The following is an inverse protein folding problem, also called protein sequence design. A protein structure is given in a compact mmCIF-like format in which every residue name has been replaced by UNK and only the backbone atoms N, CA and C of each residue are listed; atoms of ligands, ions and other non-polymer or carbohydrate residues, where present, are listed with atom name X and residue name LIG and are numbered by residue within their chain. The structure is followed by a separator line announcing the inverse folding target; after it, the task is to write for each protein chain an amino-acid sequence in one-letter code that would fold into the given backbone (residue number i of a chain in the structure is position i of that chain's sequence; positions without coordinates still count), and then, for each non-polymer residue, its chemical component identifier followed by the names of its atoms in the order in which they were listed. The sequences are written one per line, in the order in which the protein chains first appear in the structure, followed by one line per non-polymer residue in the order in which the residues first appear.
data_IF_345570714881
#
_entry.id   IF_345570714881
#
_cell.length_a   1.000
_cell.length_b   1.000
_cell.length_c   1.000
_cell.angle_alpha   90.00
_cell.angle_beta   90.00
_cell.angle_gamma   90.00
#
_symmetry.space_group_name_H-M   'P 1'
#
loop_
_entity.id
_entity.type
_entity.pdbx_description
1 polymer ?
#
# COMPACT_ATOMS: atom_id res chain seq x y z
N UNK A 1 32.19 -59.46 -28.13
CA UNK A 1 31.30 -58.78 -28.03
C UNK A 1 31.37 -56.83 -27.48
N UNK A 2 30.94 -56.00 -28.67
CA UNK A 2 29.52 -55.78 -28.27
C UNK A 2 29.77 -54.42 -27.24
N UNK A 3 29.70 -53.35 -27.98
CA UNK A 3 28.54 -52.62 -28.34
C UNK A 3 27.54 -51.88 -27.17
N UNK A 4 26.93 -50.88 -26.72
CA UNK A 4 27.57 -49.65 -27.48
C UNK A 4 27.62 -48.58 -26.30
N UNK A 5 27.46 -47.32 -26.38
CA UNK A 5 27.68 -46.20 -27.34
C UNK A 5 27.70 -44.54 -27.25
N UNK A 6 27.63 -43.54 -28.14
CA UNK A 6 27.53 -42.02 -27.86
C UNK A 6 28.30 -41.58 -26.76
N UNK A 7 29.41 -40.82 -27.30
CA UNK A 7 29.69 -39.55 -28.36
C UNK A 7 28.36 -38.53 -27.68
N UNK A 8 29.22 -37.34 -27.23
CA UNK A 8 28.94 -36.10 -27.30
C UNK A 8 29.46 -35.14 -27.97
N UNK A 9 28.72 -34.38 -29.17
CA UNK A 9 29.13 -33.49 -30.17
C UNK A 9 29.02 -31.91 -29.48
N UNK A 10 30.18 -31.56 -29.76
CA UNK A 10 30.47 -30.02 -30.30
C UNK A 10 29.99 -28.86 -29.63
N UNK A 11 30.75 -27.58 -29.40
CA UNK A 11 30.90 -26.85 -30.11
C UNK A 11 32.09 -25.68 -29.71
N UNK A 12 32.99 -25.62 -31.00
CA UNK A 12 33.92 -24.58 -30.39
C UNK A 12 33.83 -23.49 -31.66
N UNK A 13 34.20 -22.35 -31.19
CA UNK A 13 34.72 -21.38 -32.05
C UNK A 13 34.19 -20.78 -33.03
N UNK A 14 33.65 -19.02 -32.88
CA UNK A 14 34.08 -17.98 -33.37
C UNK A 14 32.93 -17.73 -34.71
N UNK A 15 32.16 -16.79 -34.90
CA UNK A 15 31.32 -16.21 -36.25
C UNK A 15 30.93 -14.72 -35.87
N UNK A 16 31.73 -14.37 -36.44
CA UNK A 16 31.55 -12.80 -37.10
C UNK A 16 30.24 -11.72 -37.33
N UNK A 17 30.24 -11.11 -36.83
CA UNK A 17 28.85 -10.52 -37.18
C UNK A 17 28.51 -9.50 -38.44
N UNK A 18 27.63 -9.08 -38.81
CA UNK A 18 26.88 -8.65 -39.94
C UNK A 18 26.49 -7.10 -39.68
N UNK A 19 26.72 -5.93 -40.63
CA UNK A 19 26.35 -4.74 -39.50
C UNK A 19 25.21 -4.19 -39.85
N UNK A 20 24.65 -3.02 -39.18
CA UNK A 20 23.65 -2.29 -39.48
C UNK A 20 22.69 -2.32 -40.49
N UNK A 21 21.21 -2.13 -39.43
CA UNK A 21 19.95 -1.56 -40.54
C UNK A 21 19.91 -0.25 -39.90
N UNK A 22 20.30 0.97 -40.46
CA UNK A 22 19.74 2.69 -40.35
C UNK A 22 18.34 2.59 -40.57
N UNK A 23 17.62 2.45 -38.98
CA UNK A 23 16.48 2.89 -39.19
C UNK A 23 15.92 4.41 -38.20
N UNK A 24 15.62 5.03 -38.70
CA UNK A 24 15.25 6.46 -38.41
C UNK A 24 13.84 6.85 -38.89
N UNK A 25 12.92 6.45 -38.07
CA UNK A 25 11.66 7.14 -38.18
C UNK A 25 10.83 7.09 -37.12
N UNK A 26 10.24 8.38 -36.49
CA UNK A 26 9.44 8.26 -35.19
C UNK A 26 8.25 6.90 -35.11
N UNK A 27 8.12 6.47 -34.14
CA UNK A 27 7.25 5.38 -34.01
C UNK A 27 7.03 5.24 -32.55
N UNK A 28 5.85 6.04 -32.03
CA UNK A 28 5.21 6.27 -30.33
C UNK A 28 5.21 5.14 -30.13
N UNK A 29 5.47 4.32 -29.34
CA UNK A 29 4.90 2.99 -28.54
C UNK A 29 4.59 3.71 -27.47
N UNK A 30 2.91 3.01 -27.38
CA UNK A 30 1.96 3.90 -26.74
C UNK A 30 2.91 4.03 -25.28
N UNK A 31 1.91 4.80 -24.55
CA UNK A 31 1.58 4.73 -22.79
C UNK A 31 0.62 4.38 -23.19
N UNK A 32 0.27 2.72 -22.85
CA UNK A 32 -0.54 2.50 -22.27
C UNK A 32 -1.37 2.91 -21.08
N UNK A 33 -2.70 3.13 -21.29
CA UNK A 33 -3.59 3.77 -20.35
C UNK A 33 -2.53 2.88 -18.51
N UNK A 34 -2.10 4.06 -18.22
CA UNK A 34 -2.21 3.47 -16.46
C UNK A 34 -3.50 4.08 -16.18
N UNK A 35 -3.94 2.49 -15.55
CA UNK A 35 -5.31 2.44 -15.24
C UNK A 35 -5.34 2.90 -13.86
N UNK A 36 -5.93 4.54 -13.63
CA UNK A 36 -5.62 5.24 -12.76
C UNK A 36 -6.53 4.86 -11.42
N UNK A 37 -6.18 4.12 -10.42
CA UNK A 37 -7.15 3.24 -9.36
C UNK A 37 -7.80 4.67 -8.73
N UNK A 38 -8.52 4.59 -8.69
CA UNK A 38 -9.79 5.72 -7.70
C UNK A 38 -8.91 5.91 -6.21
N UNK A 39 -8.74 7.46 -6.35
CA UNK A 39 -7.74 7.63 -5.02
C UNK A 39 -8.81 8.11 -4.00
N UNK A 40 -8.40 7.62 -2.77
CA UNK A 40 -9.01 7.88 -1.36
C UNK A 40 -9.30 9.58 -1.20
N UNK A 41 -9.99 10.12 -0.64
CA UNK A 41 -10.53 11.46 -0.55
C UNK A 41 -9.20 12.39 -0.02
N UNK A 42 -8.65 11.83 1.75
CA UNK A 42 -7.33 12.23 2.27
C UNK A 42 -6.19 12.36 0.93
N UNK A 43 -5.59 11.57 -0.14
CA UNK A 43 -4.58 11.41 -1.29
C UNK A 43 -4.03 13.00 -1.53
N UNK A 44 -5.39 13.84 -1.90
CA UNK A 44 -5.17 14.73 -2.11
C UNK A 44 -4.79 15.95 -1.00
N UNK A 45 -4.81 15.82 -0.20
CA UNK A 45 -5.21 16.87 1.18
C UNK A 45 -3.42 16.96 2.12
N UNK A 46 -2.81 15.98 1.89
CA UNK A 46 -1.17 15.96 2.82
C UNK A 46 -0.34 15.19 2.79
N UNK A 47 0.68 15.68 3.11
CA UNK A 47 2.11 14.72 2.88
C UNK A 47 2.15 13.85 4.18
N UNK A 48 1.65 13.40 4.76
CA UNK A 48 1.58 12.64 6.09
C UNK A 48 0.17 11.66 5.97
N UNK A 49 0.23 10.43 6.46
CA UNK A 49 -0.77 9.24 6.67
C UNK A 49 -1.72 9.39 7.61
N UNK A 50 -2.67 10.11 7.06
CA UNK A 50 -4.56 10.16 7.37
C UNK A 50 -4.36 9.98 9.04
N UNK A 51 -4.62 8.72 9.31
CA UNK A 51 -4.74 8.17 10.88
C UNK A 51 -3.52 9.14 11.43
N UNK A 52 -2.69 9.30 11.19
CA UNK A 52 -1.55 10.45 12.68
C UNK A 52 -2.23 11.40 12.24
N UNK A 53 -2.69 12.37 11.57
CA UNK A 53 -3.52 13.81 11.64
C UNK A 53 -4.67 14.29 12.77
N UNK A 54 -5.42 13.30 13.15
CA UNK A 54 -6.09 13.28 14.51
C UNK A 54 -6.93 14.71 14.65
N UNK A 55 -7.94 14.94 14.13
CA UNK A 55 -9.32 15.80 13.69
C UNK A 55 -9.56 15.84 15.20
N UNK A 56 -10.29 17.00 15.53
CA UNK A 56 -10.41 16.79 17.75
C UNK A 56 -11.98 17.03 17.01
N UNK A 57 -12.53 17.61 15.70
CA UNK A 57 -14.06 17.41 15.62
C UNK A 57 -14.67 16.10 15.93
N UNK A 58 -13.82 15.06 15.59
CA UNK A 58 -14.41 13.60 15.49
C UNK A 58 -14.07 13.04 16.59
N UNK A 59 -13.97 14.03 18.09
CA UNK A 59 -13.45 13.21 19.28
C UNK A 59 -14.66 13.64 20.23
N UNK A 60 -15.70 14.79 19.40
CA UNK A 60 -16.68 15.25 20.52
C UNK A 60 -17.16 14.24 20.63
N UNK A 61 -18.40 14.17 21.84
CA UNK A 61 -19.32 13.13 22.37
C UNK A 61 -19.94 12.52 21.56
N UNK A 62 -21.10 13.58 20.17
CA UNK A 62 -22.06 13.18 19.95
C UNK A 62 -21.48 13.28 18.64
N UNK A 63 -19.93 13.06 17.88
CA UNK A 63 -19.20 12.62 16.81
C UNK A 63 -18.70 10.97 16.89
N UNK A 64 -18.60 10.89 18.52
CA UNK A 64 -18.51 9.50 19.06
C UNK A 64 -19.96 8.50 18.83
N UNK A 65 -21.06 8.89 19.60
CA UNK A 65 -22.05 8.29 19.40
C UNK A 65 -22.80 7.87 17.74
N UNK A 66 -22.49 8.96 16.97
CA UNK A 66 -22.95 8.92 15.72
C UNK A 66 -21.78 7.36 14.80
N UNK A 67 -20.59 7.54 15.48
CA UNK A 67 -19.39 6.24 14.42
C UNK A 67 -19.96 5.60 15.42
N UNK A 68 -20.05 4.84 16.64
CA UNK A 68 -20.95 4.28 17.22
C UNK A 68 -21.85 3.52 16.77
N UNK A 69 -22.87 4.36 16.31
CA UNK A 69 -24.19 3.84 15.40
C UNK A 69 -24.07 3.30 13.80
N UNK A 70 -22.64 3.86 12.99
CA UNK A 70 -22.22 3.60 11.72
C UNK A 70 -22.02 1.95 12.22
N UNK A 71 -21.57 1.34 12.45
CA UNK A 71 -20.90 0.28 13.45
C UNK A 71 -22.02 -0.74 12.81
N UNK A 72 -23.58 -0.34 12.95
CA UNK A 72 -24.45 -1.19 12.82
C UNK A 72 -25.31 -0.85 11.23
N UNK A 73 -24.73 0.23 10.15
CA UNK A 73 -25.08 0.80 9.12
C UNK A 73 -25.17 -0.56 8.09
N UNK A 74 -26.32 -1.06 7.35
CA UNK A 74 -26.53 -2.20 7.17
C UNK A 74 -25.48 -2.20 5.84
N UNK A 75 -25.35 -1.10 5.22
CA UNK A 75 -24.77 -1.13 3.84
C UNK A 75 -23.44 -0.67 3.90
N UNK A 76 -22.83 -0.41 4.83
CA UNK A 76 -21.57 -0.18 5.55
C UNK A 76 -21.41 -2.34 5.30
N UNK A 77 -22.12 -2.16 6.12
CA UNK A 77 -21.38 -4.06 6.74
C UNK A 77 -21.73 -4.66 5.14
N UNK A 78 -22.79 -4.48 4.76
CA UNK A 78 -22.91 -5.15 3.58
C UNK A 78 -21.26 -4.88 2.76
N UNK A 79 -20.56 -4.13 2.57
CA UNK A 79 -19.55 -3.61 1.57
C UNK A 79 -18.34 -4.56 2.81
N UNK A 80 -17.86 -4.21 3.80
CA UNK A 80 -17.72 -5.34 4.87
C UNK A 80 -17.48 -6.77 4.43
N UNK A 81 -18.58 -7.54 4.57
CA UNK A 81 -18.94 -8.50 4.12
C UNK A 81 -18.22 -9.07 3.14
N UNK A 82 -18.79 -7.83 1.65
CA UNK A 82 -18.05 -8.56 0.26
C UNK A 82 -16.43 -8.75 0.61
N UNK A 83 -16.01 -8.20 1.56
CA UNK A 83 -14.49 -8.55 1.43
C UNK A 83 -14.46 -9.93 2.12
N UNK A 84 -14.91 -10.47 3.38
CA UNK A 84 -15.52 -11.43 3.72
C UNK A 84 -15.84 -12.87 2.59
N UNK A 85 -16.71 -12.44 2.01
CA UNK A 85 -16.96 -13.16 1.13
C UNK A 85 -16.22 -13.82 -0.05
N UNK A 86 -15.16 -12.55 -0.69
CA UNK A 86 -13.76 -12.83 -1.16
C UNK A 86 -12.77 -13.75 -0.81
N UNK A 87 -12.14 -13.90 1.13
CA UNK A 87 -11.56 -15.11 1.64
C UNK A 87 -12.18 -15.99 0.95
N UNK A 88 -10.78 -17.06 0.87
CA UNK A 88 -10.87 -18.40 0.52
C UNK A 88 -11.69 -19.51 1.23
N UNK A 89 -12.62 -19.77 1.16
CA UNK A 89 -13.57 -20.65 2.33
C UNK A 89 -13.24 -21.71 2.99
N UNK A 90 -13.05 -21.58 4.28
CA UNK A 90 -12.60 -22.20 5.53
C UNK A 90 -13.91 -22.28 6.17
N UNK A 91 -13.94 -23.98 6.96
CA UNK A 91 -15.05 -24.00 7.78
C UNK A 91 -14.44 -24.68 8.60
N UNK A 92 -14.97 -24.35 10.11
CA UNK A 92 -14.82 -25.36 11.14
C UNK A 92 -15.31 -26.71 11.28
N UNK A 93 -15.62 -27.54 12.66
CA UNK A 93 -16.03 -28.40 12.61
C UNK A 93 -17.53 -28.83 12.29
N UNK A 94 -17.97 -26.96 12.59
CA UNK A 94 -19.84 -27.35 12.83
C UNK A 94 -19.91 -26.94 11.55
N UNK A 95 -18.92 -26.53 10.20
CA UNK A 95 -19.83 -25.93 8.73
C UNK A 95 -19.79 -24.32 8.42
N UNK A 96 -19.45 -23.86 10.06
CA UNK A 96 -19.27 -22.38 10.15
C UNK A 96 -17.93 -21.79 9.51
N UNK A 97 -18.16 -20.71 8.48
CA UNK A 97 -17.33 -19.97 7.98
C UNK A 97 -16.26 -19.01 9.01
N UNK A 98 -15.35 -19.43 8.58
CA UNK A 98 -13.90 -18.42 9.13
C UNK A 98 -12.61 -18.15 8.25
N UNK A 99 -12.03 -16.58 8.81
CA UNK A 99 -10.93 -16.60 8.45
C UNK A 99 -9.94 -17.13 9.38
N UNK A 100 -8.97 -17.57 8.95
CA UNK A 100 -7.70 -18.16 9.44
C UNK A 100 -6.15 -16.84 9.71
N UNK A 101 -5.33 -16.77 10.81
CA UNK A 101 -4.13 -16.06 10.79
C UNK A 101 -3.97 -15.07 9.82
N UNK A 102 -3.12 -16.84 8.78
CA UNK A 102 -2.59 -16.45 7.63
C UNK A 102 -3.22 -15.73 7.11
N UNK A 103 -4.34 -16.21 6.60
CA UNK A 103 -5.18 -15.35 5.42
C UNK A 103 -5.92 -13.60 6.12
N UNK A 104 -5.62 -13.69 7.17
CA UNK A 104 -5.74 -12.51 7.67
C UNK A 104 -4.77 -11.28 7.65
N UNK A 105 -3.71 -12.14 7.47
CA UNK A 105 -1.90 -11.37 7.86
C UNK A 105 -2.43 -10.91 6.15
N UNK A 106 -2.28 -11.87 5.35
CA UNK A 106 -2.33 -11.64 4.01
C UNK A 106 -3.30 -10.55 2.97
N UNK A 107 -3.97 -10.43 3.61
CA UNK A 107 -4.87 -9.36 3.33
C UNK A 107 -4.78 -8.08 3.91
N UNK A 108 -4.24 -7.85 5.40
CA UNK A 108 -4.46 -6.75 6.37
C UNK A 108 -2.90 -6.34 5.36
N UNK A 109 -1.79 -7.00 4.99
CA UNK A 109 -0.69 -6.62 3.84
C UNK A 109 -0.96 -5.58 2.95
N UNK A 110 -2.06 -6.51 2.03
CA UNK A 110 -2.66 -5.48 1.05
C UNK A 110 -3.25 -4.11 1.46
N UNK A 111 -3.98 -4.47 2.14
CA UNK A 111 -4.62 -2.85 2.91
C UNK A 111 -4.06 -1.65 3.49
N UNK A 112 -2.59 -2.01 4.15
CA UNK A 112 -1.37 -1.38 4.67
C UNK A 112 -1.16 -0.95 3.48
N UNK A 113 -0.23 -2.01 2.71
CA UNK A 113 0.33 -1.25 1.15
C UNK A 113 -0.85 -0.40 0.56
N UNK A 114 -2.26 0.00 0.16
CA UNK A 114 -2.88 0.39 0.06
C UNK A 114 -2.92 1.80 0.88
N UNK A 115 -3.08 1.96 1.92
CA UNK A 115 -3.33 3.34 2.58
C UNK A 115 -2.24 3.70 3.01
N UNK A 116 -0.68 3.14 3.29
CA UNK A 116 0.21 3.74 3.96
C UNK A 116 0.95 4.41 3.10
N UNK A 117 1.78 5.80 3.23
CA UNK A 117 2.90 6.86 2.47
C UNK A 117 4.40 6.23 2.70
N UNK A 118 4.23 4.77 3.12
CA UNK A 118 5.73 4.44 3.42
C UNK A 118 5.54 2.74 3.97
N UNK A 119 5.84 1.83 2.77
CA UNK A 119 5.69 0.42 3.08
C UNK A 119 6.82 -0.27 3.46
N UNK A 120 7.06 -1.03 4.89
CA UNK A 120 7.80 -1.89 5.39
C UNK A 120 7.03 -3.05 5.78
N UNK A 121 7.38 -4.22 5.09
CA UNK A 121 6.41 -5.44 4.67
C UNK A 121 7.07 -6.29 6.46
N UNK A 122 7.92 -5.93 7.15
CA UNK A 122 8.40 -6.96 8.29
C UNK A 122 7.45 -6.14 9.23
N UNK A 123 7.87 -4.56 9.17
CA UNK A 123 7.03 -3.85 10.18
C UNK A 123 5.43 -4.17 10.36
N UNK A 124 4.80 -4.34 8.66
CA UNK A 124 3.54 -4.06 8.91
C UNK A 124 2.91 -5.64 9.22
N UNK A 125 3.71 -6.64 8.51
CA UNK A 125 3.20 -7.78 9.21
C UNK A 125 3.88 -8.28 10.64
N UNK A 126 4.33 -7.49 11.63
CA UNK A 126 4.34 -7.49 13.07
C UNK A 126 2.92 -6.80 13.52
N UNK A 127 2.51 -5.23 12.75
CA UNK A 127 1.42 -5.00 12.65
C UNK A 127 0.33 -5.82 12.70
N UNK A 128 0.25 -6.89 11.79
CA UNK A 128 -1.03 -7.25 11.05
C UNK A 128 -0.77 -8.74 12.25
N UNK A 129 -0.03 -9.44 12.90
CA UNK A 129 0.15 -10.16 13.62
C UNK A 129 -0.60 -9.94 15.47
N UNK A 130 -0.09 -8.44 15.51
CA UNK A 130 -1.07 -7.67 17.01
C UNK A 130 -2.09 -7.83 16.79
N UNK A 131 -2.73 -6.79 15.66
CA UNK A 131 -4.09 -7.15 15.30
C UNK A 131 -4.74 -7.98 15.62
N UNK A 132 -4.39 -9.27 14.95
CA UNK A 132 -4.71 -10.45 14.94
C UNK A 132 -5.06 -10.98 16.13
N UNK A 133 -4.08 -10.87 17.26
CA UNK A 133 -4.29 -11.12 18.67
C UNK A 133 -5.25 -10.91 19.44
N UNK A 134 -5.34 -8.86 19.15
CA UNK A 134 -6.01 -8.50 19.52
C UNK A 134 -7.68 -8.82 19.18
N UNK A 135 -8.27 -8.86 18.03
CA UNK A 135 -9.32 -9.22 18.10
C UNK A 135 -9.41 -10.46 18.22
N UNK A 136 -9.02 -11.23 17.89
CA UNK A 136 -9.13 -13.29 18.11
C UNK A 136 -8.98 -13.73 19.58
N UNK A 137 -8.09 -12.84 20.43
CA UNK A 137 -7.78 -12.77 21.62
C UNK A 137 -7.44 -14.55 22.02
N UNK A 138 -6.23 -14.91 21.19
CA UNK A 138 -5.83 -16.46 21.67
C UNK A 138 -6.82 -17.21 20.30
N UNK A 139 -8.14 -16.77 19.82
CA UNK A 139 -8.65 -17.90 19.19
C UNK A 139 -7.94 -18.23 17.69
N UNK A 140 -8.12 -19.39 17.40
CA UNK A 140 -7.32 -19.70 15.81
C UNK A 140 -7.81 -19.50 14.39
N UNK A 141 -9.09 -18.68 14.78
CA UNK A 141 -10.14 -18.61 14.06
C UNK A 141 -11.07 -17.25 14.25
N UNK A 142 -10.98 -16.34 12.74
CA UNK A 142 -11.93 -14.95 12.88
C UNK A 142 -13.09 -15.09 12.08
N UNK A 143 -14.35 -15.12 12.73
CA UNK A 143 -15.77 -15.35 12.07
C UNK A 143 -16.12 -14.10 11.62
N UNK A 144 -17.06 -13.93 10.56
CA UNK A 144 -17.81 -12.99 10.13
C UNK A 144 -17.94 -11.40 10.86
N UNK A 145 -18.07 -11.95 12.32
CA UNK A 145 -18.87 -10.51 12.97
C UNK A 145 -17.40 -9.99 13.92
N UNK A 146 -16.75 -11.18 14.14
CA UNK A 146 -14.94 -10.72 14.31
C UNK A 146 -14.58 -9.08 13.71
N UNK A 147 -14.57 -10.35 12.01
CA UNK A 147 -14.07 -9.40 10.87
C UNK A 147 -14.98 -8.41 10.71
N UNK A 148 -15.58 -7.72 10.86
CA UNK A 148 -17.00 -6.92 10.49
C UNK A 148 -16.45 -5.52 11.65
N UNK A 149 -16.03 -6.06 13.08
CA UNK A 149 -15.72 -5.39 14.22
C UNK A 149 -13.82 -4.97 13.97
N UNK A 150 -13.43 -5.67 13.25
CA UNK A 150 -12.09 -5.50 12.94
C UNK A 150 -11.48 -4.71 11.91
N UNK A 151 -12.56 -4.74 10.93
CA UNK A 151 -12.55 -3.61 9.35
C UNK A 151 -13.22 -2.90 9.69
N UNK A 152 -14.38 -2.68 10.40
CA UNK A 152 -15.16 -1.45 10.69
C UNK A 152 -14.06 -0.07 12.06
N UNK A 153 -13.27 -0.73 12.75
CA UNK A 153 -12.25 -0.03 13.44
C UNK A 153 -11.57 0.66 12.31
N UNK A 154 -10.72 -0.22 11.16
CA UNK A 154 -10.09 0.16 10.51
C UNK A 154 -10.28 1.36 9.70
N UNK A 155 -11.64 1.09 9.29
CA UNK A 155 -12.55 2.44 7.80
C UNK A 155 -12.54 3.41 9.17
N UNK A 156 -13.28 3.42 10.56
CA UNK A 156 -13.35 4.39 11.13
C UNK A 156 -12.33 5.40 11.79
N UNK A 157 -11.02 4.53 11.62
CA UNK A 157 -9.68 5.24 11.92
C UNK A 157 -9.31 5.69 10.33
N UNK A 158 -9.29 5.75 9.34
CA UNK A 158 -9.44 6.26 8.37
C UNK A 158 -10.06 7.22 7.51
N UNK A 159 -11.09 7.54 8.26
CA UNK A 159 -12.59 8.10 7.75
C UNK A 159 -12.59 9.46 8.31
N UNK A 160 -13.15 10.33 7.51
CA UNK A 160 -12.54 11.94 8.40
C UNK A 160 -14.13 12.32 8.38
N UNK A 161 -14.96 11.68 8.32
CA UNK A 161 -16.60 12.13 8.19
C UNK A 161 -17.23 11.36 9.25
N UNK A 162 -18.59 11.65 9.49
CA UNK A 162 -19.58 11.10 10.66
C UNK A 162 -20.87 10.43 9.46
N UNK A 163 -20.74 10.53 8.32
CA UNK A 163 -21.79 10.66 7.26
C UNK A 163 -21.60 8.56 6.97
N UNK A 164 -22.70 8.03 6.53
CA UNK A 164 -22.45 6.92 5.81
C UNK A 164 -21.37 6.63 4.48
N UNK A 165 -22.23 7.45 3.57
CA UNK A 165 -21.07 7.62 2.33
C UNK A 165 -19.81 7.80 2.32
N UNK A 166 -19.11 8.21 3.46
CA UNK A 166 -18.12 8.59 3.16
C UNK A 166 -17.20 7.07 3.60
N UNK A 167 -17.94 5.93 4.33
CA UNK A 167 -17.23 4.82 5.01
C UNK A 167 -17.55 3.76 3.61
N UNK A 168 -18.83 3.90 3.08
CA UNK A 168 -18.91 3.07 1.81
C UNK A 168 -17.87 3.37 0.93
N UNK A 169 -17.72 5.02 0.60
CA UNK A 169 -16.75 5.33 -0.51
C UNK A 169 -15.46 4.58 -0.44
N UNK A 170 -15.03 5.27 0.81
CA UNK A 170 -13.87 4.36 1.22
C UNK A 170 -13.88 2.72 1.29
N UNK A 171 -14.43 1.90 1.65
CA UNK A 171 -14.58 0.51 1.52
C UNK A 171 -14.87 -0.11 -0.04
N UNK A 172 -15.56 0.96 -0.64
CA UNK A 172 -15.49 0.25 -2.64
C UNK A 172 -14.05 0.92 -3.07
N UNK A 173 -13.40 2.02 -2.82
CA UNK A 173 -12.28 2.47 -2.80
C UNK A 173 -11.11 1.41 -2.87
N UNK A 174 -10.95 1.20 -1.39
CA UNK A 174 -10.24 -0.12 -1.05
C UNK A 174 -10.25 -1.07 -1.40
N UNK A 175 -11.49 -2.13 -1.91
CA UNK A 175 -11.78 -2.87 -2.20
C UNK A 175 -11.27 -3.02 -3.75
N UNK A 176 -11.96 -1.99 -4.51
CA UNK A 176 -11.20 -1.92 -5.74
C UNK A 176 -9.69 -1.96 -6.57
N UNK A 177 -9.15 -1.89 -5.19
CA UNK A 177 -7.47 -1.61 -5.17
C UNK A 177 -7.00 -2.89 -4.78
N UNK A 178 -7.18 -3.35 -3.87
CA UNK A 178 -6.99 -4.57 -3.74
C UNK A 178 -7.53 -6.16 -3.95
N UNK A 179 -8.84 -6.11 -4.80
CA UNK A 179 -9.26 -7.07 -5.42
C UNK A 179 -9.08 -7.21 -7.59
N UNK A 180 -9.38 -8.52 -7.81
CA UNK A 180 -8.73 -8.00 -9.37
C UNK A 180 -10.61 -8.65 -9.34
N UNK A 181 -11.09 -8.28 -10.44
CA UNK A 181 -12.89 -9.22 -10.73
C UNK A 181 -12.75 -10.17 -12.24
N UNK A 182 -12.72 -11.40 -11.98
CA UNK A 182 -13.17 -12.26 -13.05
C UNK A 182 -13.70 -12.94 -13.24
N UNK A 183 -14.10 -13.90 -14.41
CA UNK A 183 -15.33 -14.36 -14.85
C UNK A 183 -14.86 -15.71 -16.21
N UNK A 184 -15.06 -16.41 -15.19
CA UNK A 184 -14.79 -18.12 -15.77
C UNK A 184 -16.10 -18.79 -15.69
N UNK A 185 -16.44 -19.48 -16.68
CA UNK A 185 -17.89 -20.33 -17.33
C UNK A 185 -19.07 -19.43 -17.47
N UNK A 186 -18.40 -18.09 -17.04
CA UNK A 186 -20.18 -17.15 -17.33
C UNK A 186 -20.70 -16.96 -15.79
N UNK A 187 -19.61 -17.30 -14.84
CA UNK A 187 -20.37 -17.30 -13.51
C UNK A 187 -18.83 -15.45 -13.05
N UNK A 188 -19.08 -14.45 -13.00
CA UNK A 188 -18.22 -13.38 -12.38
C UNK A 188 -18.02 -14.22 -10.80
N UNK A 189 -16.81 -13.45 -10.47
CA UNK A 189 -16.25 -13.55 -9.35
C UNK A 189 -14.68 -12.06 -8.90
N UNK A 190 -14.77 -12.14 -7.61
CA UNK A 190 -13.60 -11.48 -7.32
C UNK A 190 -12.49 -12.00 -6.37
N UNK A 191 -11.29 -11.94 -6.35
CA UNK A 191 -9.75 -12.42 -5.68
C UNK A 191 -9.73 -11.55 -5.32
N UNK A 192 -8.70 -11.19 -4.03
CA UNK A 192 -7.45 -10.72 -4.15
C UNK A 192 -6.28 -10.71 -4.68
N UNK A 193 -5.87 -9.59 -5.26
CA UNK A 193 -4.91 -9.25 -5.85
C UNK A 193 -3.11 -10.13 -5.10
N UNK A 194 -2.29 -10.34 -5.95
CA UNK A 194 -0.85 -10.28 -5.30
C UNK A 194 -0.46 -9.30 -4.83
N UNK A 195 0.10 -8.80 -3.67
CA UNK A 195 0.51 -7.81 -3.16
C UNK A 195 1.75 -6.90 -3.39
N UNK A 196 2.24 -8.08 -4.76
CA UNK A 196 3.00 -6.94 -5.92
C UNK A 196 2.31 -6.35 -6.81
N UNK A 197 0.93 -6.63 -7.27
CA UNK A 197 -0.01 -5.95 -8.30
C UNK A 197 -0.86 -4.69 -7.45
N UNK A 198 -0.39 -4.20 -5.87
CA UNK A 198 -0.74 -3.71 -5.74
C UNK A 198 0.12 -2.13 -5.47
N UNK A 199 -0.59 -1.35 -5.96
CA UNK A 199 0.38 0.14 -6.17
C UNK A 199 -0.10 0.63 -4.38
N UNK A 200 1.27 1.22 -4.01
CA UNK A 200 1.30 2.32 -3.15
C UNK A 200 0.82 3.26 -3.72
N UNK A 201 0.64 4.27 -2.47
CA UNK A 201 0.05 5.36 -2.44
C UNK A 201 1.03 6.22 -1.86
N UNK A 202 2.24 6.80 -3.40
CA UNK A 202 2.80 8.04 -2.83
C UNK A 202 2.05 8.95 -2.57
N UNK A 203 2.79 10.55 -1.62
CA UNK A 203 2.18 12.14 -1.77
C UNK A 203 2.32 12.61 -3.06
N UNK A 204 1.58 13.09 -3.61
CA UNK A 204 1.77 13.86 -4.96
C UNK A 204 2.70 14.91 -5.07
N UNK A 205 4.20 14.39 -4.75
CA UNK A 205 5.63 15.14 -4.29
C UNK A 205 6.61 14.59 -4.90
N UNK A 206 6.21 13.80 -5.86
CA UNK A 206 8.24 13.62 -5.96
C UNK A 206 8.74 13.80 -7.63
N UNK A 207 8.25 14.84 -8.50
CA UNK A 207 8.73 15.87 -9.40
C UNK A 207 9.68 16.69 -8.55
N UNK A 208 11.11 15.82 -8.31
CA UNK A 208 12.33 16.77 -8.23
C UNK A 208 13.23 16.34 -9.35
N UNK A 209 12.66 16.80 -10.72
CA UNK A 209 13.17 17.16 -11.62
C UNK A 209 14.45 18.71 -11.75
N UNK A 210 14.94 17.96 -10.93
CA UNK A 210 16.17 19.23 -10.74
C UNK A 210 17.51 19.13 -10.39
N UNK A 211 18.19 17.92 -11.63
CA UNK A 211 19.31 17.80 -11.73
C UNK A 211 20.84 18.89 -12.53
N UNK A 212 20.96 19.64 -11.36
CA UNK A 212 21.67 20.61 -11.36
C UNK A 212 22.99 20.70 -11.21
N UNK A 213 23.38 19.99 -12.16
CA UNK A 213 24.94 19.60 -12.23
C UNK A 213 25.96 21.41 -11.84
N UNK A 214 26.22 20.97 -10.69
CA UNK A 214 27.02 22.66 -10.17
C UNK A 214 28.61 21.63 -10.00
N UNK A 215 29.15 22.83 -10.90
CA UNK A 215 31.03 22.31 -10.78
C UNK A 215 31.28 22.15 -9.70
N UNK A 216 32.46 21.59 -9.17
CA UNK A 216 33.13 21.53 -7.99
C UNK A 216 34.03 22.17 -8.37
N UNK A 217 34.47 23.70 -8.47
CA UNK A 217 36.01 24.27 -8.96
C UNK A 217 36.25 25.07 -7.54
N UNK A 218 37.60 24.41 -7.59
CA UNK A 218 38.77 24.33 -6.30
C UNK A 218 39.28 26.02 -6.41
N UNK A 219 39.26 26.51 -5.50
CA UNK A 219 40.76 27.65 -5.43
C UNK A 219 40.20 28.24 -3.55
N UNK A 220 41.32 27.41 -3.31
CA UNK A 220 42.52 28.33 -3.20
C UNK A 220 42.49 29.06 -2.57
N UNK A 221 43.29 29.87 -1.17
CA UNK A 221 44.57 30.90 -1.05
C UNK A 221 44.11 31.74 0.26
N UNK A 222 45.18 32.20 0.80
CA UNK A 222 44.89 33.15 1.79
C UNK A 222 43.95 33.23 2.92
N UNK A 223 45.11 33.10 4.11
CA UNK A 223 45.67 34.18 5.08
C UNK A 223 45.19 35.27 5.75
N UNK A 224 45.63 35.56 6.52
CA UNK A 224 46.40 36.71 7.40
C UNK A 224 44.86 37.35 7.56
N UNK A 225 44.75 38.73 8.85
CA UNK A 225 45.46 38.87 9.72
C UNK A 225 44.53 39.29 11.02
N UNK A 226 44.98 40.09 12.21
CA UNK A 226 44.64 40.96 13.21
C UNK A 226 44.18 41.78 12.89
N UNK A 227 43.73 42.66 13.56
CA UNK A 227 43.74 42.99 15.42
C UNK A 227 42.52 43.66 15.90
N UNK A 228 43.15 44.80 17.15
CA UNK A 228 41.87 45.90 17.78
C UNK A 228 40.36 45.45 18.46
N UNK A 229 40.90 45.41 19.92
CA UNK A 229 39.98 45.84 20.84
C UNK A 229 39.70 46.76 21.31
N UNK A 230 38.12 46.66 22.03
CA UNK A 230 38.40 47.96 23.23
C UNK A 230 37.31 47.87 24.18
N UNK A 231 38.27 47.46 25.53
CA UNK A 231 38.29 48.41 27.12
C UNK A 231 36.56 49.06 27.69
N UNK A 232 36.31 48.49 28.52
CA UNK A 232 36.03 49.76 29.45
C UNK A 232 34.68 50.40 28.98
N UNK A 233 33.75 51.03 29.92
CA UNK A 233 33.28 51.06 31.46
C UNK A 233 32.04 50.70 31.59
N UNK A 234 31.07 50.83 32.60
CA UNK A 234 30.67 51.70 33.87
C UNK A 234 29.97 50.79 34.70
N UNK A 235 30.30 51.16 36.39
CA UNK A 235 29.39 50.37 37.38
C UNK A 235 28.07 51.41 37.86
N UNK A 236 26.96 50.58 38.52
CA UNK A 236 26.12 51.31 39.09
C UNK A 236 25.23 50.40 39.54
#
# INVERSE_FOLDING_TARGET
MSSDGRESPEREMLGSMPRRFVGSVHDAVGLEDVKHHKRFKFESQSNQTYHLQGDKEMYTEQAIAKRLELAYNAEILEKIDRFFDTFPPMKNSEGILHINKDQFVDVYLKIAKCLYMSYDQVVTEQGALEEWEKDTKGIPMMTRESYRASMFELVDIWTDSTQPEAYIEFLETLYERITTHHMEDGQEFDEFRDIEDIEFNPPETAEDGSTREGTFDNAEGGEEEQEDGKDDEDAK
#
